data_IF_828546669102
#
_entry.id   IF_828546669102
#
_cell.length_a   1.000
_cell.length_b   1.000
_cell.length_c   1.000
_cell.angle_alpha   90.00
_cell.angle_beta   90.00
_cell.angle_gamma   90.00
#
_symmetry.space_group_name_H-M   'P 1'
#
loop_
_entity.id
_entity.type
_entity.pdbx_description
1 polymer ?
#
# COMPACT_ATOMS: atom_id res chain seq x y z
N UNK A 1 -17.08 -10.76 24.44
CA UNK A 1 -16.79 -12.30 24.11
C UNK A 1 -16.50 -12.75 22.94
N UNK A 2 -15.56 -12.74 22.45
CA UNK A 2 -15.31 -12.71 20.74
C UNK A 2 -16.13 -14.15 20.65
N UNK A 3 -17.02 -14.13 19.32
CA UNK A 3 -17.89 -14.82 18.56
C UNK A 3 -16.87 -16.57 18.85
N UNK A 4 -17.30 -17.78 18.75
CA UNK A 4 -16.66 -18.71 18.84
C UNK A 4 -16.80 -19.57 17.48
N UNK A 5 -17.43 -19.00 16.59
CA UNK A 5 -17.73 -19.42 14.90
C UNK A 5 -16.77 -18.70 14.06
N UNK A 6 -15.32 -17.89 14.14
CA UNK A 6 -14.36 -17.77 13.63
C UNK A 6 -13.49 -18.05 14.13
N UNK A 7 -12.03 -19.23 13.55
CA UNK A 7 -10.96 -19.35 13.88
C UNK A 7 -10.83 -17.76 13.54
N UNK A 8 -9.44 -17.36 14.61
CA UNK A 8 -9.71 -15.61 14.47
C UNK A 8 -8.27 -15.71 13.44
N UNK A 9 -8.86 -15.10 12.66
CA UNK A 9 -7.96 -15.23 11.06
C UNK A 9 -6.31 -14.71 11.22
N UNK A 10 -6.50 -13.53 12.61
CA UNK A 10 -5.09 -12.89 13.08
C UNK A 10 -4.02 -14.36 13.46
N UNK A 11 -4.58 -15.49 14.05
CA UNK A 11 -3.92 -16.70 14.90
C UNK A 11 -3.35 -17.41 12.73
N UNK A 12 -3.65 -17.15 11.69
CA UNK A 12 -3.49 -17.52 10.17
C UNK A 12 -1.99 -16.39 9.58
N UNK A 13 -2.65 -15.06 10.17
CA UNK A 13 -1.92 -14.07 9.72
C UNK A 13 -0.45 -13.66 10.74
N UNK A 14 -0.47 -14.12 11.68
CA UNK A 14 0.32 -13.25 12.67
C UNK A 14 2.15 -14.56 12.47
N UNK A 15 1.74 -15.96 12.02
CA UNK A 15 3.11 -16.63 12.04
C UNK A 15 3.65 -16.10 10.81
N UNK A 16 2.98 -15.83 9.41
CA UNK A 16 3.43 -14.90 8.33
C UNK A 16 4.43 -14.34 9.10
N UNK A 17 3.72 -13.12 9.64
CA UNK A 17 4.16 -11.79 9.97
C UNK A 17 5.37 -12.24 11.10
N UNK A 18 5.49 -13.06 12.20
CA UNK A 18 6.31 -14.14 12.53
C UNK A 18 7.55 -14.57 11.88
N UNK A 19 7.34 -15.17 11.20
CA UNK A 19 8.71 -15.69 10.03
C UNK A 19 9.24 -14.86 9.22
N UNK A 20 8.32 -13.73 8.50
CA UNK A 20 9.29 -13.42 7.20
C UNK A 20 8.90 -12.10 7.85
N UNK A 21 8.42 -10.99 8.29
CA UNK A 21 8.18 -10.05 8.69
C UNK A 21 7.26 -9.09 8.13
N UNK A 22 6.41 -9.77 6.78
CA UNK A 22 5.57 -9.04 6.05
C UNK A 22 4.61 -9.91 5.60
N UNK A 23 3.79 -10.02 4.90
CA UNK A 23 2.76 -10.32 4.25
C UNK A 23 1.71 -9.56 3.11
N UNK A 24 1.59 -9.99 1.98
CA UNK A 24 0.93 -8.96 1.13
C UNK A 24 -0.55 -9.19 1.55
N UNK A 25 -1.10 -8.03 0.40
CA UNK A 25 -2.41 -7.68 0.44
C UNK A 25 -2.74 -9.34 -0.13
N UNK A 26 -2.88 -9.31 -1.57
CA UNK A 26 -3.06 -10.54 -2.53
C UNK A 26 -2.09 -10.29 -3.27
N UNK A 27 -1.48 -11.77 -3.41
CA UNK A 27 -0.86 -12.61 -4.16
C UNK A 27 -0.87 -13.60 -4.79
N UNK A 28 -0.73 -14.22 -5.92
CA UNK A 28 -1.21 -15.02 -6.75
C UNK A 28 0.05 -16.44 -6.04
N UNK A 29 1.32 -16.25 -5.61
CA UNK A 29 2.43 -17.31 -5.57
C UNK A 29 2.79 -16.78 -3.81
N UNK A 30 2.88 -16.01 -3.73
CA UNK A 30 3.52 -14.98 -2.04
C UNK A 30 2.33 -15.37 -1.25
N UNK A 31 2.88 -15.20 -0.51
CA UNK A 31 2.33 -15.50 1.25
C UNK A 31 1.00 -13.94 1.50
N UNK A 32 0.23 -14.02 1.46
CA UNK A 32 -1.33 -12.95 0.93
C UNK A 32 -2.22 -13.29 2.78
N UNK A 33 -3.14 -11.88 2.73
CA UNK A 33 -3.74 -11.59 3.80
C UNK A 33 -5.14 -12.78 2.65
N UNK A 34 -5.35 -12.36 1.60
CA UNK A 34 -6.53 -12.90 0.75
C UNK A 34 -6.39 -14.23 0.83
N UNK A 35 -4.94 -15.08 0.68
CA UNK A 35 -4.87 -16.35 0.50
C UNK A 35 -5.27 -17.02 1.57
N UNK A 36 -4.95 -16.36 2.63
CA UNK A 36 -4.46 -16.98 4.11
C UNK A 36 -6.26 -17.15 4.73
N UNK A 37 -6.87 -16.17 3.56
CA UNK A 37 -9.01 -15.80 4.41
C UNK A 37 -8.93 -17.40 3.24
N UNK A 38 -8.78 -17.08 2.32
CA UNK A 38 -9.51 -17.98 1.47
C UNK A 38 -9.14 -19.06 1.42
N UNK A 39 -7.79 -19.53 1.95
CA UNK A 39 -7.67 -21.19 1.74
C UNK A 39 -6.71 -21.11 0.72
N UNK A 40 -6.56 -20.68 -0.70
CA UNK A 40 -6.25 -21.15 -1.79
C UNK A 40 -5.90 -19.52 -2.30
N UNK A 41 -4.83 -19.77 -3.45
CA UNK A 41 -4.65 -18.66 -4.04
C UNK A 41 -5.72 -18.27 -5.49
N UNK A 42 -5.70 -17.17 -5.24
CA UNK A 42 -6.94 -16.38 -5.96
C UNK A 42 -6.30 -15.23 -7.62
N UNK A 43 -7.03 -15.80 -8.69
CA UNK A 43 -6.92 -15.06 -9.71
C UNK A 43 -7.89 -13.70 -10.02
N UNK A 44 -6.94 -12.95 -9.95
CA UNK A 44 -7.86 -11.63 -10.04
C UNK A 44 -8.54 -10.61 -8.87
N UNK A 45 -9.56 -10.02 -9.42
CA UNK A 45 -9.82 -9.08 -7.86
C UNK A 45 -10.42 -9.84 -6.58
N UNK A 46 -10.22 -9.89 -5.31
CA UNK A 46 -11.30 -10.44 -4.45
C UNK A 46 -12.17 -9.64 -4.22
N UNK A 47 -12.61 -8.81 -4.24
CA UNK A 47 -13.54 -7.64 -4.24
C UNK A 47 -15.00 -8.21 -4.23
N UNK A 48 -14.78 -8.94 -5.72
CA UNK A 48 -16.29 -9.77 -5.83
C UNK A 48 -16.37 -11.23 -5.04
N UNK A 49 -15.55 -11.56 -4.67
CA UNK A 49 -15.71 -13.10 -3.85
C UNK A 49 -16.38 -13.20 -3.09
N UNK A 50 -16.96 -14.21 -2.57
CA UNK A 50 -18.02 -14.50 -1.79
C UNK A 50 -17.70 -14.15 -0.35
N UNK A 51 -16.05 -13.88 0.32
CA UNK A 51 -15.37 -13.99 1.42
C UNK A 51 -15.15 -12.44 1.10
N UNK A 52 -15.14 -11.80 0.85
CA UNK A 52 -15.12 -10.17 -0.06
C UNK A 52 -15.08 -9.77 1.69
N UNK A 53 -15.73 -9.28 2.16
CA UNK A 53 -16.47 -8.40 2.84
C UNK A 53 -15.45 -8.77 4.31
N UNK A 54 -15.05 -10.28 4.47
CA UNK A 54 -14.03 -10.44 5.63
C UNK A 54 -12.75 -10.44 5.06
N UNK A 55 -12.36 -10.37 4.06
CA UNK A 55 -10.67 -9.84 3.62
C UNK A 55 -11.23 -8.09 3.77
N UNK A 56 -11.86 -7.55 3.67
CA UNK A 56 -12.14 -5.92 3.94
C UNK A 56 -12.14 -6.08 5.43
N UNK A 57 -12.45 -6.41 5.92
CA UNK A 57 -12.50 -5.91 7.52
C UNK A 57 -11.28 -6.37 8.14
N UNK A 58 -10.44 -7.93 7.80
CA UNK A 58 -9.02 -8.06 8.34
C UNK A 58 -8.08 -7.50 7.94
N UNK A 59 -8.26 -6.69 6.55
CA UNK A 59 -7.23 -5.70 6.01
C UNK A 59 -7.34 -4.31 6.75
N UNK A 60 -8.70 -4.02 7.34
CA UNK A 60 -9.35 -2.88 8.08
C UNK A 60 -8.68 -3.16 9.70
N UNK A 61 -8.62 -4.29 10.00
CA UNK A 61 -7.72 -4.52 11.40
C UNK A 61 -6.18 -4.53 10.90
N UNK A 62 -5.87 -5.20 10.29
CA UNK A 62 -4.47 -5.18 10.12
C UNK A 62 -4.14 -3.61 9.63
N UNK A 63 -4.43 -2.77 8.90
CA UNK A 63 -3.82 -1.83 8.78
C UNK A 63 -4.06 -0.40 9.56
N UNK A 64 -4.65 -0.99 11.14
CA UNK A 64 -4.63 -0.18 12.32
C UNK A 64 -4.41 -0.51 13.32
N UNK A 65 -3.39 -1.42 13.27
CA UNK A 65 -2.43 -2.17 14.17
C UNK A 65 -0.82 -1.43 14.15
N UNK A 66 -0.55 -0.89 15.27
CA UNK A 66 0.62 -0.07 14.93
C UNK A 66 2.09 -0.63 15.19
N UNK A 67 2.10 -2.02 14.86
CA UNK A 67 2.86 -2.88 15.00
C UNK A 67 3.54 -2.87 13.20
N UNK A 68 2.90 -2.75 11.90
CA UNK A 68 2.12 -2.59 11.46
C UNK A 68 2.55 -1.32 10.34
N UNK A 69 3.30 -1.06 9.04
CA UNK A 69 3.27 -0.70 8.23
C UNK A 69 2.69 -0.75 7.12
N UNK A 70 1.66 -0.11 6.73
CA UNK A 70 1.11 -0.46 4.83
C UNK A 70 1.99 0.02 4.10
N UNK A 71 2.71 -0.27 3.14
CA UNK A 71 3.35 0.26 1.68
C UNK A 71 3.10 -0.56 0.22
N UNK A 72 3.75 0.21 -0.63
CA UNK A 72 3.80 -0.41 -2.06
C UNK A 72 5.31 -0.96 -1.41
N UNK A 73 5.52 -2.37 -1.59
CA UNK A 73 7.35 -3.19 -1.43
C UNK A 73 7.06 -4.62 -2.74
N UNK A 74 7.16 -5.47 -1.79
CA UNK A 74 7.14 -6.37 -3.16
C UNK A 74 6.45 -6.54 -4.30
N UNK A 75 7.02 -6.55 -5.03
CA UNK A 75 6.20 -6.47 -6.65
C UNK A 75 5.60 -5.43 -6.88
N UNK A 76 5.29 -4.18 -5.90
CA UNK A 76 4.95 -2.95 -6.11
C UNK A 76 3.12 -3.21 -5.47
N UNK A 77 3.21 -4.08 -5.12
CA UNK A 77 1.86 -4.26 -4.20
C UNK A 77 1.67 -4.20 -2.93
N UNK A 78 0.52 -4.01 -2.03
CA UNK A 78 0.27 -3.25 -0.58
C UNK A 78 0.32 -4.89 0.08
N UNK A 79 1.70 -4.43 0.92
CA UNK A 79 2.65 -5.04 1.54
C UNK A 79 2.39 -4.43 3.37
N UNK A 80 1.85 -5.31 4.19
CA UNK A 80 2.14 -4.96 5.48
C UNK A 80 3.45 -5.66 5.91
N UNK A 81 4.14 -4.71 6.73
CA UNK A 81 5.41 -4.59 6.95
C UNK A 81 5.65 -4.53 8.64
N UNK A 82 6.18 -5.67 9.34
CA UNK A 82 5.82 -5.80 10.71
C UNK A 82 7.27 -4.86 11.16
N UNK A 83 7.16 -4.27 12.15
CA UNK A 83 7.87 -3.84 12.94
C UNK A 83 9.68 -3.34 13.03
N UNK A 84 10.05 -4.86 13.29
CA UNK A 84 11.25 -5.53 13.04
C UNK A 84 11.59 -5.36 12.06
N UNK A 85 10.96 -4.76 10.13
CA UNK A 85 11.54 -5.34 9.57
C UNK A 85 11.77 -3.23 9.06
N UNK A 86 11.03 -2.21 10.03
CA UNK A 86 10.81 -0.52 9.72
C UNK A 86 12.20 -0.41 9.47
N UNK A 87 13.51 -0.32 10.29
CA UNK A 87 14.73 -0.19 10.22
C UNK A 87 15.72 -0.37 8.64
N UNK A 88 15.51 -1.44 8.31
CA UNK A 88 15.74 -1.86 6.70
C UNK A 88 15.06 -1.21 5.43
N UNK A 89 13.21 -1.08 5.95
CA UNK A 89 12.67 -0.33 5.05
C UNK A 89 12.82 1.11 5.19
N UNK A 90 13.00 1.99 6.25
CA UNK A 90 13.37 2.88 6.22
C UNK A 90 14.81 3.28 5.88
N UNK A 91 15.30 2.41 5.63
CA UNK A 91 17.09 2.48 5.05
C UNK A 91 16.93 2.84 3.71
N UNK A 92 16.07 1.48 3.03
CA UNK A 92 15.60 1.37 1.42
C UNK A 92 14.93 2.61 1.12
N UNK A 93 14.28 3.32 2.05
CA UNK A 93 12.80 4.51 1.07
C UNK A 93 13.69 5.34 1.28
N UNK A 94 14.74 6.09 2.41
CA UNK A 94 15.76 7.01 2.13
C UNK A 94 16.76 7.20 1.85
N UNK A 95 17.29 5.85 1.16
CA UNK A 95 18.50 5.58 0.59
C UNK A 95 19.09 6.74 -0.49
N UNK A 96 17.80 6.92 -1.41
CA UNK A 96 17.78 7.51 -2.53
C UNK A 96 18.55 7.01 -3.76
N UNK A 97 18.44 5.91 -3.79
CA UNK A 97 19.38 4.50 -4.83
C UNK A 97 19.29 4.90 -6.01
N UNK A 98 20.07 5.34 -6.85
CA UNK A 98 20.05 4.97 -8.37
C UNK A 98 18.46 4.05 -9.03
N UNK A 99 18.03 3.39 -8.84
CA UNK A 99 17.49 3.02 -8.97
C UNK A 99 15.99 3.31 -8.91
N UNK A 100 15.77 4.22 -7.69
CA UNK A 100 15.04 4.86 -7.31
C UNK A 100 14.81 6.39 -8.22
N UNK A 101 15.78 6.77 -8.31
CA UNK A 101 15.56 7.90 -9.09
C UNK A 101 15.58 8.27 -10.82
N UNK A 102 16.80 6.87 -11.19
CA UNK A 102 16.84 6.82 -12.39
C UNK A 102 15.86 6.86 -13.47
N UNK A 103 15.53 7.51 -14.46
CA UNK A 103 14.32 7.78 -15.66
C UNK A 103 13.13 7.56 -14.99
N UNK A 104 12.96 8.87 -14.11
CA UNK A 104 11.65 8.97 -13.47
C UNK A 104 10.94 9.49 -14.66
N UNK A 105 9.66 9.29 -14.70
CA UNK A 105 8.69 10.22 -15.17
C UNK A 105 8.92 11.78 -15.43
N UNK A 106 8.89 12.88 -15.91
CA UNK A 106 9.27 14.13 -15.84
C UNK A 106 7.91 15.04 -14.86
N UNK A 107 6.28 14.10 -14.60
CA UNK A 107 5.70 14.07 -14.16
C UNK A 107 5.70 13.52 -12.58
N UNK A 108 6.68 12.47 -12.24
CA UNK A 108 6.52 12.05 -11.40
C UNK A 108 8.36 12.77 -10.75
N UNK A 109 9.05 12.75 -11.49
CA UNK A 109 10.15 14.11 -10.58
C UNK A 109 9.46 15.46 -10.29
N UNK A 110 8.87 16.11 -10.86
CA UNK A 110 7.73 17.43 -10.70
C UNK A 110 7.24 17.08 -9.02
N UNK A 111 6.57 16.02 -9.10
CA UNK A 111 5.28 15.33 -8.08
C UNK A 111 6.29 15.30 -6.75
N UNK A 112 7.32 14.67 -7.32
CA UNK A 112 8.35 14.57 -5.83
C UNK A 112 8.63 15.69 -5.07
N UNK A 113 9.75 16.44 -6.33
CA UNK A 113 10.13 17.80 -5.74
C UNK A 113 8.65 18.77 -4.93
N UNK A 114 7.82 18.64 -5.48
CA UNK A 114 6.69 19.13 -4.89
C UNK A 114 6.44 18.86 -3.09
N UNK A 115 6.64 17.27 -3.67
CA UNK A 115 6.37 16.52 -1.83
C UNK A 115 7.22 16.68 -0.92
N UNK A 116 8.56 17.25 -1.66
CA UNK A 116 9.48 17.49 -0.95
C UNK A 116 9.89 18.49 -0.26
N UNK A 117 9.31 19.61 -0.80
CA UNK A 117 9.18 20.83 -0.73
C UNK A 117 7.96 20.54 0.50
N UNK A 118 6.63 20.21 0.17
CA UNK A 118 5.74 20.60 1.23
C UNK A 118 5.21 19.44 2.33
N UNK A 119 6.31 18.44 2.28
CA UNK A 119 6.30 17.47 2.93
C UNK A 119 5.30 16.33 3.33
N UNK A 120 3.80 16.62 3.08
CA UNK A 120 2.40 16.05 2.38
C UNK A 120 1.86 16.90 1.34
N UNK A 121 1.54 15.89 0.51
CA UNK A 121 0.71 16.36 -0.76
C UNK A 121 -0.74 15.56 -1.01
N UNK A 122 -1.76 16.10 -1.56
CA UNK A 122 -3.29 16.17 -1.97
C UNK A 122 -3.10 15.90 -3.31
N UNK A 123 -3.00 14.97 -4.60
CA UNK A 123 -2.86 15.57 -5.31
C UNK A 123 -4.14 15.81 -6.55
N UNK A 124 -5.10 15.45 -5.11
CA UNK A 124 -6.36 16.62 -5.98
C UNK A 124 -6.20 17.87 -5.86
N UNK A 125 -5.38 18.34 -4.59
CA UNK A 125 -5.12 20.11 -4.24
C UNK A 125 -4.21 20.28 -5.43
N UNK A 126 -3.10 19.66 -5.42
CA UNK A 126 -2.13 19.84 -6.57
C UNK A 126 -2.39 19.75 -7.98
N UNK A 127 -3.83 19.31 -8.07
CA UNK A 127 -4.23 18.96 -9.50
C UNK A 127 -4.97 20.45 -10.17
N UNK A 128 -5.39 20.97 -8.96
CA UNK A 128 -6.57 22.06 -9.01
C UNK A 128 -5.48 23.56 -9.02
N UNK A 129 -4.09 23.46 -8.23
CA UNK A 129 -2.81 24.60 -8.44
C UNK A 129 -2.21 24.24 -9.57
N UNK A 130 -1.82 23.05 -10.06
CA UNK A 130 -0.70 23.26 -11.27
C UNK A 130 -1.58 22.81 -12.67
N UNK A 131 -2.83 22.77 -12.50
CA UNK A 131 -3.79 22.51 -13.86
C UNK A 131 -3.25 20.99 -14.42
N UNK A 132 -2.49 20.32 -13.91
CA UNK A 132 -2.46 18.90 -13.93
C UNK A 132 -3.20 18.04 -13.57
N UNK A 133 -3.50 17.46 -14.92
CA UNK A 133 -5.01 16.42 -14.54
C UNK A 133 -4.97 15.15 -13.60
N UNK A 134 -5.95 14.86 -13.15
CA UNK A 134 -5.84 13.92 -11.50
C UNK A 134 -4.89 12.28 -12.19
N UNK A 135 -5.81 12.37 -13.13
CA UNK A 135 -5.32 10.64 -13.74
C UNK A 135 -3.70 10.80 -13.95
N UNK A 136 -3.19 11.45 -14.75
CA UNK A 136 -1.86 12.00 -14.75
C UNK A 136 -0.82 11.77 -13.34
N UNK A 137 -1.46 12.51 -12.36
CA UNK A 137 -0.71 12.27 -11.16
C UNK A 137 -0.93 11.08 -10.16
N UNK A 138 -2.06 11.34 -10.53
CA UNK A 138 -2.17 9.04 -10.09
C UNK A 138 -1.20 8.06 -10.35
N UNK A 139 -1.22 8.33 -12.18
CA UNK A 139 0.30 7.85 -12.48
C UNK A 139 1.32 7.72 -12.36
N UNK A 140 1.96 9.29 -12.15
CA UNK A 140 3.17 9.43 -11.11
C UNK A 140 3.01 9.04 -9.60
N UNK A 141 1.85 9.13 -9.36
CA UNK A 141 2.21 9.15 -7.61
C UNK A 141 2.54 7.19 -7.45
N UNK A 142 1.92 6.59 -8.35
CA UNK A 142 2.07 5.11 -8.46
C UNK A 142 3.77 4.74 -8.68
N UNK A 143 4.32 5.17 -9.70
CA UNK A 143 5.37 5.49 -10.12
C UNK A 143 6.38 5.63 -9.01
N UNK A 144 6.43 6.80 -8.11
CA UNK A 144 7.04 6.74 -6.72
C UNK A 144 6.82 5.95 -5.62
N UNK A 145 5.92 5.45 -5.58
CA UNK A 145 5.34 4.42 -4.42
C UNK A 145 6.07 3.52 -5.07
N UNK A 146 5.81 2.86 -6.00
CA UNK A 146 6.64 1.66 -5.95
C UNK A 146 8.08 1.59 -6.73
N UNK A 147 9.03 2.72 -6.50
CA UNK A 147 10.63 3.14 -6.27
C UNK A 147 10.11 3.31 -4.50
N UNK A 148 9.20 3.33 -3.62
CA UNK A 148 9.76 3.72 -2.80
C UNK A 148 9.70 5.05 -2.23
N UNK A 149 9.87 6.28 -3.03
CA UNK A 149 10.23 7.48 -2.39
C UNK A 149 8.79 8.37 -2.36
N UNK A 150 7.93 7.93 -1.95
CA UNK A 150 6.95 8.52 -1.43
C UNK A 150 5.63 7.59 -0.71
N UNK A 151 4.68 7.90 0.40
CA UNK A 151 3.88 6.76 1.02
C UNK A 151 2.77 7.74 0.26
N UNK A 152 2.08 7.01 -0.26
CA UNK A 152 0.70 7.19 -0.62
C UNK A 152 -0.37 6.46 0.08
N UNK A 153 -1.80 7.39 0.33
CA UNK A 153 -2.90 6.52 0.65
C UNK A 153 -4.19 6.69 -0.27
N UNK A 154 -4.91 6.06 -0.50
CA UNK A 154 -5.70 6.08 -1.64
C UNK A 154 -7.15 6.55 -0.68
N UNK A 155 -7.74 8.20 -1.40
CA UNK A 155 -9.18 8.50 -1.12
C UNK A 155 -10.19 8.65 -2.08
N UNK A 156 -11.39 8.28 -1.99
CA UNK A 156 -12.34 9.31 -3.00
C UNK A 156 -12.29 11.14 -2.89
N UNK A 157 -12.28 11.43 -3.36
CA UNK A 157 -12.52 12.99 -3.32
C UNK A 157 -13.81 13.29 -3.34
N UNK A 158 -14.21 14.36 -3.20
CA UNK A 158 -15.88 14.87 -3.05
C UNK A 158 -16.17 14.43 -4.39
N UNK A 159 -15.81 15.27 -5.69
CA UNK A 159 -15.73 14.79 -6.95
C UNK A 159 -16.27 13.22 -7.38
N UNK A 160 -15.83 12.68 -6.40
CA UNK A 160 -15.32 10.87 -6.89
C UNK A 160 -14.35 10.71 -7.59
N UNK A 161 -13.50 11.35 -7.82
CA UNK A 161 -12.50 10.93 -8.54
C UNK A 161 -10.85 10.31 -7.39
N UNK A 162 -10.51 9.29 -7.64
CA UNK A 162 -9.43 8.78 -6.78
C UNK A 162 -8.28 9.43 -6.71
N UNK A 163 -8.12 9.74 -5.66
CA UNK A 163 -6.77 10.91 -5.43
C UNK A 163 -6.05 10.15 -4.60
N UNK A 164 -4.95 10.81 -4.26
CA UNK A 164 -3.81 10.15 -2.94
C UNK A 164 -3.47 11.63 -2.21
N UNK A 165 -3.37 10.73 -0.87
CA UNK A 165 -1.87 11.52 0.06
C UNK A 165 -0.70 11.19 -0.33
N UNK A 166 -0.01 11.88 -0.45
CA UNK A 166 1.17 11.71 0.17
C UNK A 166 2.24 12.69 0.70
#
# INVERSE_FOLDING_TARGET
MPNPKQPNLLEKIDPILERYGLILESDLHLPSVVSTIIGESIHGSWWGHSQGNRIYQTLGILSRRPNLLVTKLLSRKTTFVHRRLWPGFLTIATSREPWQLDHLSPNAQKLLYAVQQKGKLSTNEYSKDSGVKIGVLGDAARELEARILVYGIGFHSESGSHAKRL
#
